data_IF_546607929378
#
_entry.id   IF_546607929378
#
_cell.length_a   1.000
_cell.length_b   1.000
_cell.length_c   1.000
_cell.angle_alpha   90.00
_cell.angle_beta   90.00
_cell.angle_gamma   90.00
#
_symmetry.space_group_name_H-M   'P 1'
#
loop_
_entity.id
_entity.type
_entity.pdbx_description
1 polymer ?
#
# COMPACT_ATOMS: atom_id res chain seq x y z
N UNK A 1 4.38 -8.16 12.80
CA UNK A 1 3.53 -7.72 11.99
C UNK A 1 2.92 -8.75 11.71
N UNK A 2 1.60 -9.68 12.44
CA UNK A 2 0.98 -10.49 11.59
C UNK A 2 1.10 -10.39 10.21
N UNK A 3 1.51 -11.96 9.68
CA UNK A 3 1.07 -12.18 8.14
C UNK A 3 -0.14 -12.23 7.47
N UNK A 4 -0.75 -11.01 7.36
CA UNK A 4 -1.90 -10.78 6.63
C UNK A 4 -1.89 -11.18 5.20
N UNK A 5 -2.41 -12.27 5.00
CA UNK A 5 -2.26 -12.87 3.80
C UNK A 5 -2.97 -12.09 2.32
N UNK A 6 -2.20 -11.39 2.14
CA UNK A 6 -3.04 -10.51 1.28
C UNK A 6 -3.40 -11.55 -0.23
N UNK A 7 -5.02 -10.55 -0.94
CA UNK A 7 -5.04 -11.23 -2.28
C UNK A 7 -4.58 -10.83 -3.10
N UNK A 8 -4.77 -11.09 -4.50
CA UNK A 8 -3.98 -10.72 -5.71
C UNK A 8 -4.35 -9.74 -6.04
N UNK A 9 -4.96 -9.01 -5.77
CA UNK A 9 -5.58 -7.27 -5.56
C UNK A 9 -4.90 -6.71 -4.80
N UNK A 10 -4.95 -6.76 -3.60
CA UNK A 10 -4.08 -5.97 -2.70
C UNK A 10 -3.06 -6.33 -2.92
N UNK A 11 -1.91 -7.48 -3.07
CA UNK A 11 -1.01 -7.25 -4.32
C UNK A 11 -0.44 -6.21 -5.03
N UNK A 12 -1.19 -6.59 -6.14
CA UNK A 12 -1.21 -5.22 -6.93
C UNK A 12 -1.48 -3.57 -6.88
N UNK A 13 -2.32 -3.74 -5.88
CA UNK A 13 -2.11 -2.64 -5.26
C UNK A 13 -1.11 -1.61 -4.47
N UNK A 14 -0.25 -2.61 -4.14
CA UNK A 14 0.73 -2.46 -2.80
C UNK A 14 1.96 -2.06 -4.45
N UNK A 15 2.38 -3.07 -5.17
CA UNK A 15 3.05 -2.84 -6.09
C UNK A 15 2.94 -1.42 -6.94
N UNK A 16 1.45 -1.40 -7.57
CA UNK A 16 0.85 0.17 -7.88
C UNK A 16 1.39 1.35 -7.19
N UNK A 17 1.14 1.45 -5.99
CA UNK A 17 1.82 2.30 -5.11
C UNK A 17 2.89 2.26 -4.87
N UNK A 18 3.77 1.49 -4.70
CA UNK A 18 5.25 1.68 -4.57
C UNK A 18 5.89 2.02 -5.96
N UNK A 19 5.10 1.57 -7.59
CA UNK A 19 5.65 2.45 -8.47
C UNK A 19 5.46 3.37 -8.56
N UNK A 20 3.89 3.97 -8.29
CA UNK A 20 3.84 5.38 -7.98
C UNK A 20 4.31 6.64 -7.45
N UNK A 21 4.87 6.40 -6.08
CA UNK A 21 5.97 6.72 -5.07
C UNK A 21 6.89 6.88 -5.48
N UNK A 22 7.99 6.07 -6.49
CA UNK A 22 9.16 5.79 -7.14
C UNK A 22 9.30 6.86 -8.29
N UNK A 23 7.83 6.77 -8.87
CA UNK A 23 8.00 8.12 -9.72
C UNK A 23 8.18 9.87 -9.67
N UNK A 24 7.16 9.41 -8.40
CA UNK A 24 6.88 10.70 -8.13
C UNK A 24 8.30 11.31 -6.77
N UNK A 25 8.58 10.25 -6.77
CA UNK A 25 10.43 10.81 -5.78
C UNK A 25 11.21 11.51 -7.02
N UNK A 26 11.32 10.60 -8.03
CA UNK A 26 12.15 11.28 -9.27
C UNK A 26 11.54 12.01 -10.30
N UNK A 27 10.22 12.55 -9.87
CA UNK A 27 9.80 13.69 -10.77
C UNK A 27 9.46 15.17 -10.00
N UNK A 28 9.95 14.96 -8.93
CA UNK A 28 9.37 16.16 -7.88
C UNK A 28 10.72 16.57 -6.70
N UNK A 29 11.35 15.73 -6.55
CA UNK A 29 12.38 15.36 -5.48
C UNK A 29 11.53 15.55 -3.76
N UNK A 30 10.29 15.10 -4.00
CA UNK A 30 9.13 15.59 -2.74
C UNK A 30 9.25 14.22 -2.00
N UNK A 31 9.10 14.63 -0.85
CA UNK A 31 8.56 13.04 -0.07
C UNK A 31 7.56 12.61 -0.37
N UNK A 32 7.91 11.73 -1.20
CA UNK A 32 6.55 10.38 -1.13
C UNK A 32 6.54 9.74 -0.55
N UNK A 33 7.47 9.51 0.37
CA UNK A 33 7.26 8.13 1.58
C UNK A 33 5.85 8.52 2.29
N UNK A 34 5.30 9.51 3.01
CA UNK A 34 4.43 9.98 3.77
C UNK A 34 3.40 9.54 2.65
N UNK A 35 3.17 9.61 1.87
CA UNK A 35 1.63 9.55 0.83
C UNK A 35 1.94 7.81 0.62
N UNK A 36 2.81 7.95 0.48
CA UNK A 36 3.14 5.84 -0.01
C UNK A 36 2.69 5.02 1.51
N UNK A 37 3.14 5.23 2.70
CA UNK A 37 2.81 4.68 4.12
C UNK A 37 1.25 4.75 4.11
N UNK A 38 0.83 6.21 3.58
CA UNK A 38 -0.88 6.31 4.10
C UNK A 38 -1.48 5.72 2.94
N UNK A 39 -0.98 5.52 1.77
CA UNK A 39 -1.85 4.68 1.10
C UNK A 39 -1.71 2.81 1.46
N UNK A 40 -0.51 2.57 2.01
CA UNK A 40 -0.21 0.98 2.26
C UNK A 40 -0.82 0.61 3.40
N UNK A 41 -1.20 2.00 4.21
CA UNK A 41 -2.13 1.45 5.50
C UNK A 41 -3.68 1.25 5.30
N UNK A 42 -4.17 2.46 4.25
CA UNK A 42 -5.18 1.88 3.75
C UNK A 42 -5.20 0.59 3.15
N UNK A 43 -4.60 0.06 2.42
CA UNK A 43 -4.50 -1.02 2.08
C UNK A 43 -4.66 -2.23 3.11
N UNK A 44 -3.77 -2.07 4.28
CA UNK A 44 -3.46 -2.75 5.60
C UNK A 44 -4.95 -3.46 6.19
N UNK A 45 -5.46 -2.21 5.96
CA UNK A 45 -6.79 -1.62 7.20
C UNK A 45 -7.69 -2.55 6.16
N UNK A 46 -7.88 -2.48 4.93
CA UNK A 46 -8.55 -3.35 4.65
C UNK A 46 -8.43 -4.50 4.39
N UNK A 47 -7.24 -5.21 3.48
CA UNK A 47 -6.97 -6.52 4.41
C UNK A 47 -7.85 -7.18 5.94
N UNK A 48 -7.11 -6.51 6.60
CA UNK A 48 -7.80 -6.38 8.34
C UNK A 48 -9.41 -6.34 8.46
N UNK A 49 -10.11 -5.39 7.76
CA UNK A 49 -11.61 -5.58 8.22
C UNK A 49 -12.27 -6.67 7.80
N UNK A 50 -11.38 -7.40 5.88
CA UNK A 50 -12.02 -8.26 5.44
C UNK A 50 -11.40 -9.74 6.56
N UNK A 51 -10.53 -9.81 6.84
CA UNK A 51 -9.73 -10.85 7.79
C UNK A 51 -10.66 -11.11 8.73
N UNK A 52 -10.93 -10.19 9.35
CA UNK A 52 -11.92 -9.74 10.79
C UNK A 52 -13.71 -10.30 10.50
N UNK A 53 -13.70 -10.42 9.17
CA UNK A 53 -15.28 -10.42 9.02
C UNK A 53 -15.58 -11.74 8.25
N UNK A 54 -14.73 -12.75 8.40
CA UNK A 54 -14.78 -14.15 8.48
C UNK A 54 -15.07 -15.14 10.11
#
# INVERSE_FOLDING_TARGET
MADLKYTAWERAQIAAVEVRSLKRAAAIGYDAHTERLRALKRIEDKARRRANRK
#
